data_IF_820164798131
#
_entry.id   IF_820164798131
#
_cell.length_a   1.000
_cell.length_b   1.000
_cell.length_c   1.000
_cell.angle_alpha   90.00
_cell.angle_beta   90.00
_cell.angle_gamma   90.00
#
_symmetry.space_group_name_H-M   'P 1'
#
loop_
_entity.id
_entity.type
_entity.pdbx_description
1 polymer ?
#
# COMPACT_ATOMS: atom_id res chain seq x y z
N UNK A 1 -16.46 -9.43 -7.65
CA UNK A 1 -16.89 -7.80 -7.55
C UNK A 1 -15.87 -6.96 -6.97
N UNK A 2 -15.04 -6.89 -6.59
CA UNK A 2 -13.84 -5.81 -6.10
C UNK A 2 -12.68 -5.93 -7.12
N UNK A 3 -12.92 -5.49 -8.00
CA UNK A 3 -11.96 -5.12 -9.11
C UNK A 3 -11.34 -3.93 -8.91
N UNK A 4 -11.19 -3.26 -8.81
CA UNK A 4 -10.89 -1.81 -7.69
C UNK A 4 -9.97 -2.36 -6.85
N UNK A 5 -10.43 -3.03 -5.80
CA UNK A 5 -9.23 -3.18 -4.63
C UNK A 5 -8.32 -3.45 -5.57
N UNK A 6 -8.27 -4.56 -6.76
CA UNK A 6 -6.84 -5.24 -7.71
C UNK A 6 -6.33 -3.97 -8.68
N UNK A 7 -7.31 -3.14 -9.05
CA UNK A 7 -6.55 -2.01 -9.65
C UNK A 7 -5.79 -1.06 -8.56
N UNK A 8 -6.39 -0.96 -7.15
CA UNK A 8 -5.62 -0.28 -6.64
C UNK A 8 -4.23 -1.25 -6.18
N UNK A 9 -4.23 -2.52 -5.78
CA UNK A 9 -3.31 -3.31 -5.33
C UNK A 9 -2.32 -3.02 -6.57
N UNK A 10 -2.36 -3.19 -7.70
CA UNK A 10 -1.39 -3.46 -8.89
C UNK A 10 -0.90 -1.55 -9.29
N UNK A 11 -1.44 -0.65 -8.91
CA UNK A 11 -1.07 0.15 -9.41
C UNK A 11 0.04 1.14 -7.67
N UNK A 12 -0.70 0.87 -7.11
CA UNK A 12 -0.16 0.92 -5.46
C UNK A 12 1.17 0.29 -5.39
N UNK A 13 0.97 -1.03 -5.35
CA UNK A 13 1.58 -1.84 -4.94
C UNK A 13 3.03 -2.65 -5.94
N UNK A 14 2.16 -2.74 -7.16
CA UNK A 14 2.91 -3.12 -7.88
C UNK A 14 3.75 -5.07 -7.99
N UNK A 15 4.49 -5.48 -9.25
CA UNK A 15 5.15 -6.01 -8.61
C UNK A 15 6.09 -6.25 -7.52
N UNK A 16 6.58 -7.50 -6.59
CA UNK A 16 7.58 -7.48 -5.95
C UNK A 16 8.98 -6.83 -6.12
N UNK A 17 9.66 -6.42 -5.37
CA UNK A 17 10.86 -5.36 -5.85
C UNK A 17 11.79 -5.90 -4.28
N UNK A 18 12.70 -7.10 -4.13
CA UNK A 18 13.02 -6.81 -2.74
C UNK A 18 13.48 -5.72 -2.61
N UNK A 19 13.91 -4.88 -3.51
CA UNK A 19 15.07 -3.46 -2.78
C UNK A 19 14.35 -2.58 -2.20
N UNK A 20 12.96 -3.10 -2.19
CA UNK A 20 11.72 -1.51 -1.15
C UNK A 20 11.68 -2.50 0.31
N UNK A 21 11.90 -3.77 0.49
CA UNK A 21 11.79 -4.81 1.31
C UNK A 21 12.41 -4.23 2.19
N UNK A 22 12.28 -4.52 3.96
CA UNK A 22 12.93 -4.08 5.13
C UNK A 22 14.14 -5.15 4.51
N UNK A 23 15.67 -4.93 5.09
CA UNK A 23 16.22 -5.74 4.73
C UNK A 23 16.24 -7.34 5.71
N UNK A 24 15.95 -7.85 6.95
CA UNK A 24 15.38 -8.59 7.90
C UNK A 24 14.48 -9.55 6.85
N UNK A 25 14.03 -8.90 5.77
CA UNK A 25 13.01 -9.96 4.64
C UNK A 25 13.30 -9.95 3.39
N UNK A 26 14.30 -9.20 3.46
CA UNK A 26 15.08 -9.44 1.94
C UNK A 26 15.05 -11.13 1.66
N UNK A 27 15.24 -12.09 2.15
CA UNK A 27 15.56 -13.58 2.13
C UNK A 27 14.58 -14.04 1.97
N UNK A 28 13.32 -13.87 2.38
CA UNK A 28 11.95 -14.26 2.76
C UNK A 28 10.73 -13.58 2.04
N UNK A 29 10.76 -14.18 0.48
CA UNK A 29 9.40 -13.00 -0.24
C UNK A 29 8.18 -13.07 -0.14
N UNK A 30 7.38 -13.86 0.84
CA UNK A 30 6.28 -14.13 0.92
C UNK A 30 6.14 -12.80 2.08
N UNK A 31 7.29 -12.70 2.95
CA UNK A 31 7.20 -11.52 4.27
C UNK A 31 7.87 -10.36 4.13
N UNK A 32 8.56 -10.31 2.65
CA UNK A 32 9.76 -9.13 2.43
C UNK A 32 7.97 -8.25 1.27
N UNK A 33 7.53 -8.92 0.77
CA UNK A 33 6.79 -8.46 -0.20
C UNK A 33 5.03 -8.26 0.22
N UNK A 34 4.83 -8.65 1.84
CA UNK A 34 3.78 -8.70 2.48
C UNK A 34 3.79 -7.65 3.84
N UNK A 35 5.19 -7.30 4.33
CA UNK A 35 5.61 -6.54 4.86
C UNK A 35 5.65 -4.76 4.38
N UNK A 36 6.18 -4.74 3.24
CA UNK A 36 6.10 -3.78 2.16
C UNK A 36 4.20 -3.33 1.11
N UNK A 37 3.56 -4.58 1.21
CA UNK A 37 2.43 -4.23 0.91
C UNK A 37 1.53 -3.75 1.83
N UNK A 38 1.82 -4.13 3.49
CA UNK A 38 0.79 -3.58 4.66
C UNK A 38 1.59 -2.43 4.91
N UNK A 39 2.64 -1.74 4.58
CA UNK A 39 3.34 -0.50 5.11
C UNK A 39 2.40 0.39 3.95
N UNK A 40 2.30 -0.18 2.33
CA UNK A 40 1.63 0.93 1.52
C UNK A 40 -0.02 0.94 1.31
N UNK A 41 0.06 0.13 1.92
CA UNK A 41 -1.82 -0.24 1.97
C UNK A 41 -1.96 0.54 3.53
N UNK A 42 -1.41 1.04 4.73
CA UNK A 42 -1.55 1.87 5.67
C UNK A 42 -1.39 3.14 4.96
N UNK A 43 -0.09 3.30 4.03
CA UNK A 43 0.20 4.65 3.94
C UNK A 43 -1.13 5.04 3.07
N UNK A 44 -1.94 4.70 2.06
CA UNK A 44 -2.44 4.96 1.26
C UNK A 44 -3.96 5.57 2.01
N UNK A 45 -4.38 4.58 3.04
CA UNK A 45 -5.19 4.49 3.86
C UNK A 45 -5.54 5.72 4.68
N UNK A 46 -4.01 6.63 4.87
CA UNK A 46 -4.02 7.51 5.67
C UNK A 46 -3.71 8.92 4.45
N UNK A 47 -3.15 8.59 3.43
CA UNK A 47 -3.46 9.52 2.36
C UNK A 47 -5.20 10.09 2.19
N UNK A 48 -5.66 8.49 2.01
CA UNK A 48 -7.46 8.68 1.34
C UNK A 48 -7.90 9.05 2.97
N UNK A 49 -7.52 9.08 4.38
CA UNK A 49 -8.08 9.69 5.02
C UNK A 49 -8.06 11.34 5.05
N UNK A 50 -7.02 11.65 4.84
CA UNK A 50 -6.45 12.59 4.91
C UNK A 50 -7.39 13.57 3.73
N UNK A 51 -7.51 13.49 2.37
CA UNK A 51 -8.53 13.99 1.80
C UNK A 51 -9.53 13.95 1.90
N UNK A 52 -10.23 13.13 2.15
CA UNK A 52 -11.68 13.05 2.83
C UNK A 52 -11.98 14.20 3.65
N UNK A 53 -10.99 13.83 5.17
CA UNK A 53 -11.18 15.21 6.50
C UNK A 53 -10.78 16.61 5.30
N UNK A 54 -10.13 16.75 4.55
CA UNK A 54 -9.77 18.13 4.07
C UNK A 54 -10.99 18.35 3.16
N UNK A 55 -11.92 17.53 2.39
CA UNK A 55 -13.07 17.53 1.80
C UNK A 55 -14.27 18.37 3.08
N UNK A 56 -14.11 17.88 4.26
CA UNK A 56 -14.91 17.91 5.07
C UNK A 56 -15.31 18.74 5.74
N UNK A 57 -13.56 19.29 6.08
CA UNK A 57 -13.93 20.47 6.75
C UNK A 57 -13.44 21.82 5.80
N UNK A 58 -13.72 21.74 4.57
CA UNK A 58 -14.00 22.59 3.50
C UNK A 58 -15.36 23.50 3.60
N UNK A 59 -16.39 22.98 4.05
CA UNK A 59 -17.70 23.15 4.10
C UNK A 59 -18.12 23.50 5.55
#
# INVERSE_FOLDING_TARGET
MFHILDYLYDYWIGPPDPNKWPEYARENPVRGHGCYSFRQGVLLGLLLFAECAGEALKE
#
